data_IF_052713101624
#
_entry.id   IF_052713101624
#
_cell.length_a   1.000
_cell.length_b   1.000
_cell.length_c   1.000
_cell.angle_alpha   90.00
_cell.angle_beta   90.00
_cell.angle_gamma   90.00
#
_symmetry.space_group_name_H-M   'P 1'
#
loop_
_entity.id
_entity.type
_entity.pdbx_description
1 polymer ?
#
# COMPACT_ATOMS: atom_id res chain seq x y z
N UNK A 1 18.67 2.02 5.64
CA UNK A 1 18.53 0.78 6.72
C UNK A 1 19.75 1.05 7.37
N UNK A 2 20.03 0.44 8.54
CA UNK A 2 21.09 0.48 9.49
C UNK A 2 22.41 -0.43 8.55
N UNK A 3 23.34 -0.21 9.24
CA UNK A 3 24.79 -0.96 8.85
C UNK A 3 24.31 -2.41 8.74
N UNK A 4 23.42 -3.30 9.00
CA UNK A 4 23.57 -4.97 8.12
C UNK A 4 21.84 -4.96 8.31
N UNK A 5 21.62 -5.31 6.82
CA UNK A 5 20.37 -5.40 6.52
C UNK A 5 19.65 -6.74 7.32
N UNK A 6 20.50 -8.05 6.93
CA UNK A 6 20.23 -8.96 7.51
C UNK A 6 19.90 -9.10 9.08
N UNK A 7 20.07 -8.41 10.25
CA UNK A 7 20.02 -7.87 11.81
C UNK A 7 18.39 -6.88 11.46
N UNK A 8 18.25 -6.35 10.47
CA UNK A 8 17.04 -5.13 10.51
C UNK A 8 16.15 -6.41 10.20
N UNK A 9 16.00 -6.94 8.97
CA UNK A 9 15.10 -7.48 8.70
C UNK A 9 14.39 -9.04 9.13
N UNK A 10 15.38 -9.16 10.18
CA UNK A 10 14.85 -10.26 11.59
C UNK A 10 14.24 -9.85 12.28
N UNK A 11 14.68 -8.58 13.08
CA UNK A 11 14.09 -7.73 13.68
C UNK A 11 12.73 -7.63 13.69
N UNK A 12 12.55 -6.94 12.02
CA UNK A 12 11.05 -6.99 11.89
C UNK A 12 10.12 -7.84 11.62
N UNK A 13 10.95 -8.56 11.14
CA UNK A 13 10.52 -9.93 11.60
C UNK A 13 9.73 -10.24 12.92
N UNK A 14 10.56 -10.02 14.27
CA UNK A 14 10.46 -10.45 15.48
C UNK A 14 9.41 -9.12 16.23
N UNK A 15 9.35 -8.05 15.47
CA UNK A 15 8.27 -7.30 15.87
C UNK A 15 6.91 -7.48 15.50
N UNK A 16 6.89 -8.26 14.41
CA UNK A 16 5.75 -8.25 13.63
C UNK A 16 5.38 -7.25 12.54
N UNK A 17 6.50 -6.37 12.38
CA UNK A 17 6.07 -5.31 11.49
C UNK A 17 6.47 -5.93 10.10
N UNK A 18 7.30 -6.93 10.12
CA UNK A 18 7.22 -7.94 8.40
C UNK A 18 6.58 -9.33 8.83
N UNK A 19 6.17 -9.51 7.58
CA UNK A 19 5.65 -11.35 7.78
C UNK A 19 6.47 -12.13 8.05
N UNK A 20 6.95 -13.18 8.55
CA UNK A 20 7.44 -14.15 8.57
C UNK A 20 7.96 -14.63 6.76
N UNK A 21 8.88 -14.90 6.66
CA UNK A 21 9.24 -15.97 5.36
C UNK A 21 8.68 -17.24 5.42
N UNK A 22 7.80 -17.74 4.43
CA UNK A 22 7.94 -19.15 4.18
C UNK A 22 9.42 -19.68 4.19
N UNK A 23 9.75 -20.50 4.59
CA UNK A 23 11.16 -21.89 4.69
C UNK A 23 10.45 -22.98 3.48
N UNK A 24 11.34 -22.65 2.56
CA UNK A 24 11.31 -24.01 2.00
C UNK A 24 13.09 -24.71 1.83
N UNK A 25 12.77 -26.03 1.71
CA UNK A 25 13.67 -26.98 1.91
C UNK A 25 14.53 -27.05 0.50
N UNK A 26 16.11 -26.69 -0.45
CA UNK A 26 16.34 -27.25 -0.96
C UNK A 26 17.54 -27.79 -1.26
N UNK A 27 17.18 -28.93 -1.31
CA UNK A 27 18.15 -29.68 -1.31
C UNK A 27 18.68 -30.09 0.40
N UNK A 28 19.69 -29.91 0.31
CA UNK A 28 20.18 -30.21 1.90
C UNK A 28 19.89 -28.82 2.80
N UNK A 29 19.73 -27.68 2.29
CA UNK A 29 19.55 -26.50 2.83
C UNK A 29 18.09 -25.79 2.90
N UNK A 30 17.95 -25.39 4.35
CA UNK A 30 16.69 -24.58 4.60
C UNK A 30 16.94 -22.89 4.16
N UNK A 31 15.99 -22.55 3.13
CA UNK A 31 16.18 -21.42 2.63
C UNK A 31 14.77 -20.43 2.85
N UNK A 32 14.97 -19.16 4.06
CA UNK A 32 14.02 -18.36 3.50
C UNK A 32 13.47 -17.68 2.29
N UNK A 33 12.10 -17.68 2.02
CA UNK A 33 11.66 -17.10 0.66
C UNK A 33 10.57 -15.68 0.98
N UNK A 34 11.34 -15.09 0.73
CA UNK A 34 10.52 -13.83 0.60
C UNK A 34 9.75 -13.65 -0.38
N UNK A 35 8.37 -13.41 -1.15
CA UNK A 35 7.52 -12.71 -1.34
C UNK A 35 7.33 -11.64 -2.13
N UNK A 36 7.13 -11.11 -2.96
CA UNK A 36 6.94 -9.04 -3.51
C UNK A 36 5.95 -8.59 -2.53
N UNK A 37 5.25 -9.09 -2.01
CA UNK A 37 4.62 -8.58 -0.75
C UNK A 37 5.78 -7.72 0.62
N UNK A 38 6.75 -8.96 0.89
CA UNK A 38 7.39 -8.32 1.86
C UNK A 38 8.73 -7.26 1.45
N UNK A 39 8.74 -7.64 0.02
CA UNK A 39 9.77 -6.18 -0.12
C UNK A 39 8.91 -4.74 -0.28
N UNK A 40 7.17 -4.74 -0.88
CA UNK A 40 6.22 -3.72 -0.79
C UNK A 40 6.46 -3.23 0.61
N UNK A 41 5.71 -4.49 1.94
CA UNK A 41 6.35 -4.23 3.10
C UNK A 41 7.56 -3.36 3.30
N UNK A 42 8.57 -3.69 2.89
CA UNK A 42 9.98 -3.09 3.52
C UNK A 42 10.23 -1.86 2.55
N UNK A 43 9.70 -1.42 1.80
CA UNK A 43 9.49 -0.05 0.93
C UNK A 43 8.57 0.82 1.99
N UNK A 44 7.84 0.49 2.37
CA UNK A 44 6.30 1.19 3.05
C UNK A 44 7.08 1.64 4.22
N UNK A 45 7.86 0.77 5.18
CA UNK A 45 8.83 1.07 6.34
C UNK A 45 9.77 1.66 5.68
N UNK A 46 10.51 1.68 5.16
CA UNK A 46 11.52 2.56 4.77
C UNK A 46 10.92 4.14 4.38
N UNK A 47 9.71 3.97 3.88
CA UNK A 47 8.98 5.44 3.48
C UNK A 47 8.98 6.26 4.77
N UNK A 48 8.03 5.56 5.53
CA UNK A 48 7.97 6.26 6.59
C UNK A 48 8.77 6.36 7.90
N UNK A 49 9.78 5.57 7.75
CA UNK A 49 11.36 5.73 8.57
C UNK A 49 12.27 6.76 7.92
N UNK A 50 12.25 7.47 6.76
CA UNK A 50 12.72 8.73 6.09
C UNK A 50 11.90 9.98 6.94
N UNK A 51 10.48 10.03 7.02
CA UNK A 51 9.68 10.62 8.14
C UNK A 51 9.71 10.60 8.91
N UNK A 52 10.58 10.25 9.93
CA UNK A 52 10.96 10.15 10.94
C UNK A 52 9.98 9.04 12.49
N UNK A 53 9.33 8.61 11.70
CA UNK A 53 8.13 7.85 12.46
C UNK A 53 8.99 6.46 13.48
N UNK A 54 8.48 6.16 14.50
CA UNK A 54 8.52 5.26 15.11
C UNK A 54 8.38 4.17 14.63
N UNK A 55 9.06 2.87 15.43
CA UNK A 55 8.90 1.65 14.84
C UNK A 55 6.86 0.92 14.95
N UNK A 56 6.38 1.82 16.12
CA UNK A 56 5.54 1.23 16.46
C UNK A 56 4.31 2.57 15.95
N UNK A 57 4.63 3.48 15.27
CA UNK A 57 4.19 4.25 14.72
C UNK A 57 3.37 3.58 13.09
N UNK A 58 4.89 3.20 12.72
CA UNK A 58 4.77 2.60 11.87
C UNK A 58 4.19 1.39 11.35
N UNK A 59 4.35 0.62 12.19
CA UNK A 59 3.45 -1.03 12.71
C UNK A 59 1.86 -0.38 12.59
N UNK A 60 1.35 0.99 13.26
CA UNK A 60 0.12 0.99 13.57
C UNK A 60 -0.44 1.47 11.65
N UNK A 61 0.52 2.07 11.27
CA UNK A 61 0.32 2.53 10.10
C UNK A 61 0.46 1.60 8.63
N UNK A 62 0.84 1.06 8.52
CA UNK A 62 1.41 -0.35 8.24
C UNK A 62 -0.57 -1.06 7.98
N UNK A 63 -0.99 -0.97 9.26
CA UNK A 63 -2.22 -1.83 9.50
C UNK A 63 -3.66 -1.05 9.23
N UNK A 64 -3.07 0.22 8.90
CA UNK A 64 -4.87 1.16 9.25
C UNK A 64 -5.23 0.86 8.26
N UNK A 65 -6.42 0.53 7.96
CA UNK A 65 -7.54 0.24 7.15
C UNK A 65 -8.24 1.41 6.53
N UNK A 66 -8.02 1.65 5.45
CA UNK A 66 -8.34 2.96 4.25
C UNK A 66 -9.44 3.05 3.90
N UNK A 67 -9.80 4.22 4.17
CA UNK A 67 -11.02 4.34 3.22
C UNK A 67 -11.66 5.42 2.02
N UNK A 68 -12.11 5.17 0.66
CA UNK A 68 -12.47 5.94 -0.41
C UNK A 68 -12.95 7.06 0.08
N UNK A 69 -12.38 8.25 -0.18
CA UNK A 69 -12.98 9.60 -0.40
C UNK A 69 -14.31 10.23 -1.27
N UNK A 70 -15.05 10.83 -0.97
CA UNK A 70 -15.71 11.49 -1.74
C UNK A 70 -15.76 11.52 -3.08
N UNK A 71 -14.39 12.39 -3.49
CA UNK A 71 -13.96 12.80 -4.53
C UNK A 71 -13.77 11.48 -5.40
N UNK A 72 -12.71 10.26 -4.90
CA UNK A 72 -12.66 9.32 -5.70
C UNK A 72 -13.74 8.33 -5.93
N UNK A 73 -15.06 8.60 -5.18
CA UNK A 73 -16.24 7.97 -5.13
C UNK A 73 -16.33 8.66 -6.23
N UNK A 74 -17.10 9.96 -6.49
CA UNK A 74 -17.39 10.36 -7.69
C UNK A 74 -16.58 10.47 -9.46
N UNK A 75 -15.13 9.67 -9.04
CA UNK A 75 -14.36 10.00 -9.72
C UNK A 75 -14.74 8.14 -10.76
N UNK A 76 -14.87 7.33 -9.66
CA UNK A 76 -15.23 5.99 -9.66
C UNK A 76 -16.55 5.84 -10.71
N UNK A 77 -17.38 6.93 -10.03
CA UNK A 77 -19.06 6.81 -10.27
C UNK A 77 -18.87 6.32 -11.77
N UNK A 78 -17.75 7.28 -13.20
CA UNK A 78 -17.68 6.88 -14.21
C UNK A 78 -17.63 5.95 -15.17
N UNK A 79 -16.94 5.06 -13.79
CA UNK A 79 -17.06 3.34 -14.57
C UNK A 79 -17.60 2.61 -13.90
N UNK A 80 -18.59 2.77 -13.26
CA UNK A 80 -19.46 1.83 -12.85
C UNK A 80 -19.95 0.60 -13.16
N UNK A 81 -20.35 0.89 -14.70
CA UNK A 81 -20.05 -0.58 -15.08
C UNK A 81 -19.40 -1.71 -15.52
N UNK A 82 -18.00 -1.30 -15.08
CA UNK A 82 -17.03 -2.31 -15.18
C UNK A 82 -16.61 -2.97 -13.96
N UNK A 83 -17.59 -3.08 -12.45
CA UNK A 83 -17.21 -3.38 -11.84
C UNK A 83 -18.47 -3.87 -10.50
N UNK A 84 -18.86 -4.50 -9.68
CA UNK A 84 -20.61 -5.10 -9.04
C UNK A 84 -20.87 -4.22 -8.44
N UNK A 85 -21.95 -4.02 -8.33
CA UNK A 85 -22.83 -3.01 -7.82
C UNK A 85 -22.20 -3.23 -5.99
N UNK A 86 -21.63 -3.88 -5.92
CA UNK A 86 -21.16 -3.98 -4.25
C UNK A 86 -19.85 -3.11 -3.53
N UNK A 87 -19.31 -2.94 -4.62
CA UNK A 87 -17.77 -2.23 -4.43
C UNK A 87 -17.89 -0.64 -4.67
N UNK A 88 -16.65 -0.42 -3.86
CA UNK A 88 -16.31 0.98 -3.74
C UNK A 88 -17.46 1.95 -2.35
N UNK A 89 -17.49 1.05 -1.53
CA UNK A 89 -18.17 1.36 -0.01
C UNK A 89 -17.76 2.36 0.46
N UNK A 90 -18.35 3.45 0.36
CA UNK A 90 -18.11 4.97 1.73
C UNK A 90 -17.26 4.13 2.70
N UNK A 91 -18.23 3.41 3.86
CA UNK A 91 -18.03 2.92 5.28
C UNK A 91 -17.02 1.62 4.78
N UNK A 92 -16.94 0.89 4.02
CA UNK A 92 -16.14 -0.22 3.78
C UNK A 92 -14.32 -0.18 3.51
N UNK A 93 -13.77 -0.77 4.29
CA UNK A 93 -12.21 -0.75 3.51
C UNK A 93 -12.04 -1.02 2.44
N UNK A 94 -11.10 -0.17 2.04
CA UNK A 94 -10.49 -0.57 0.23
C UNK A 94 -9.72 -1.80 0.55
N UNK A 95 -10.53 -2.66 -0.78
CA UNK A 95 -9.74 -3.84 -1.08
C UNK A 95 -8.82 -3.78 -1.80
N UNK A 96 -7.67 -4.37 -1.88
CA UNK A 96 -6.80 -4.60 -2.70
C UNK A 96 -7.25 -4.30 -4.88
N UNK A 97 -8.31 -4.83 -4.74
CA UNK A 97 -8.73 -4.82 -6.45
C UNK A 97 -9.64 -4.01 -6.83
N UNK A 98 -10.15 -2.99 -5.74
CA UNK A 98 -10.85 -1.76 -6.02
C UNK A 98 -9.43 -0.83 -6.03
N UNK A 99 -7.85 -0.91 -5.28
CA UNK A 99 -7.20 -0.12 -5.55
C UNK A 99 -6.28 -0.30 -6.38
N UNK A 100 -6.00 -1.21 -6.98
CA UNK A 100 -5.60 -1.62 -8.38
C UNK A 100 -6.49 -0.99 -9.32
N UNK A 101 -7.48 -1.55 -9.35
CA UNK A 101 -8.81 -0.67 -10.01
C UNK A 101 -8.57 0.72 -10.68
N UNK A 102 -8.42 1.76 -9.31
CA UNK A 102 -8.77 2.63 -9.20
C UNK A 102 -7.46 3.52 -9.46
N UNK A 103 -6.46 2.92 -8.89
CA UNK A 103 -5.05 3.72 -9.74
C UNK A 103 -4.87 2.94 -11.66
N UNK A 104 -4.98 1.91 -12.05
CA UNK A 104 -4.65 2.15 -13.43
C UNK A 104 -5.93 2.79 -14.41
N UNK A 105 -7.14 3.30 -13.77
CA UNK A 105 -7.90 4.32 -14.32
C UNK A 105 -7.69 5.50 -14.42
N UNK A 106 -7.02 5.95 -12.75
CA UNK A 106 -6.22 7.45 -12.44
C UNK A 106 -4.85 7.57 -13.12
N UNK A 107 -4.45 6.75 -13.22
CA UNK A 107 -2.83 6.68 -14.39
C UNK A 107 -3.55 6.61 -15.71
N UNK A 108 -4.33 6.36 -16.24
CA UNK A 108 -4.50 6.24 -17.34
C UNK A 108 -5.31 8.01 -18.31
N UNK A 109 -6.38 8.49 -17.25
CA UNK A 109 -7.09 9.88 -17.38
C UNK A 109 -5.89 10.68 -16.64
N UNK A 110 -4.65 10.71 -16.25
CA UNK A 110 -3.85 11.67 -15.95
C UNK A 110 -2.85 11.64 -17.56
N UNK A 111 -2.75 10.25 -17.77
CA UNK A 111 -1.82 10.12 -19.06
C UNK A 111 -2.66 11.02 -20.42
N UNK A 112 -4.37 11.18 -20.36
CA UNK A 112 -5.18 11.67 -21.42
C UNK A 112 -5.32 13.48 -20.93
N UNK A 113 -4.45 13.68 -19.84
CA UNK A 113 -4.72 15.34 -19.20
C UNK A 113 -6.29 15.44 -18.72
N UNK A 114 -6.66 14.84 -18.63
CA UNK A 114 -8.53 14.85 -17.79
C UNK A 114 -9.19 14.91 -16.68
N UNK A 115 -7.61 14.61 -15.93
CA UNK A 115 -7.79 15.03 -13.91
C UNK A 115 -6.67 15.58 -13.65
N UNK A 116 -7.00 16.23 -12.59
CA UNK A 116 -5.56 16.68 -11.67
C UNK A 116 -5.30 15.34 -10.95
N UNK A 117 -3.96 15.80 -10.80
CA UNK A 117 -3.05 15.04 -10.57
C UNK A 117 -2.87 14.89 -8.84
N UNK A 118 -3.64 15.96 -8.66
CA UNK A 118 -4.00 16.20 -6.78
C UNK A 118 -4.99 15.00 -6.61
N UNK A 119 -5.98 14.57 -7.19
CA UNK A 119 -6.84 13.58 -6.62
C UNK A 119 -6.54 12.83 -5.81
N UNK A 120 -5.24 12.13 -5.90
CA UNK A 120 -4.62 10.95 -5.55
C UNK A 120 -3.98 11.35 -3.83
N UNK A 121 -3.89 12.68 -3.55
CA UNK A 121 -3.32 13.21 -2.37
C UNK A 121 -4.56 13.59 -1.11
N UNK A 122 -5.92 13.06 -2.12
CA UNK A 122 -7.24 13.28 -1.45
C UNK A 122 -7.82 12.14 -1.47
N UNK A 123 -6.75 10.44 -1.87
CA UNK A 123 -7.98 9.55 -2.19
C UNK A 123 -8.49 8.99 -0.74
N UNK A 124 -7.43 8.73 0.13
CA UNK A 124 -6.90 7.92 1.35
C UNK A 124 -7.76 8.55 2.64
N UNK A 125 -8.99 8.16 3.04
CA UNK A 125 -9.74 8.46 4.44
C UNK A 125 -9.17 7.55 5.45
N UNK A 126 -8.51 7.64 6.51
CA UNK A 126 -8.20 7.09 7.60
C UNK A 126 -9.90 6.25 7.93
N UNK A 127 -9.88 5.93 9.67
CA UNK A 127 -11.08 5.01 9.91
C UNK A 127 -12.31 6.12 10.78
N UNK A 128 -11.03 7.55 11.11
CA UNK A 128 -11.95 8.64 11.95
C UNK A 128 -12.47 9.75 10.47
N UNK A 129 -12.49 9.40 9.33
CA UNK A 129 -12.89 10.07 8.22
C UNK A 129 -11.65 11.37 7.78
N UNK A 130 -10.00 11.31 8.09
CA UNK A 130 -9.39 12.47 7.48
C UNK A 130 -9.06 12.39 6.65
N UNK A 131 -8.32 12.92 6.01
CA UNK A 131 -7.39 12.85 5.04
C UNK A 131 -6.07 11.94 5.09
N UNK A 132 -5.79 11.12 4.75
CA UNK A 132 -3.93 10.47 4.92
C UNK A 132 -3.45 10.18 3.92
N UNK A 133 -2.10 10.48 4.13
CA UNK A 133 -1.08 10.00 3.50
C UNK A 133 -1.00 8.35 2.92
N UNK A 134 -0.89 7.82 1.76
CA UNK A 134 -0.72 6.59 1.77
C UNK A 134 0.44 6.40 0.41
N UNK A 135 1.28 6.24 0.95
CA UNK A 135 3.10 5.93 -0.26
C UNK A 135 2.19 5.14 -1.88
N UNK A 136 1.51 5.79 -2.27
CA UNK A 136 1.56 5.22 -3.63
C UNK A 136 2.46 5.69 -4.60
N UNK A 137 3.24 6.56 -4.46
CA UNK A 137 4.64 6.66 -5.21
C UNK A 137 5.70 6.78 -4.27
N UNK A 138 6.08 5.62 -4.14
CA UNK A 138 7.48 6.55 -4.19
C UNK A 138 8.66 4.84 -4.73
N UNK A 139 8.72 5.12 -5.68
CA UNK A 139 10.23 5.04 -6.62
C UNK A 139 10.90 2.96 -6.24
N UNK A 140 9.87 2.54 -7.42
CA UNK A 140 10.62 1.32 -7.27
C UNK A 140 9.50 -0.07 -7.29
N UNK A 141 8.45 0.19 -6.92
CA UNK A 141 7.44 -1.13 -6.74
C UNK A 141 6.73 -0.99 -7.83
N UNK A 142 6.62 -0.55 -8.80
CA UNK A 142 6.49 -0.92 -10.32
C UNK A 142 7.12 -0.56 -11.22
N UNK A 143 8.47 -0.49 -10.96
CA UNK A 143 9.74 -1.13 -11.81
C UNK A 143 9.63 -2.24 -12.43
N UNK A 144 9.18 -2.32 -13.70
CA UNK A 144 9.88 -3.46 -14.33
C UNK A 144 11.64 -3.05 -14.89
#
# INVERSE_FOLDING_TARGET
MGGNPLRTIRYYIHTGLLKRPMVKQIGKKRVSVFEPAHLSTLGLIDYYKKRGLSLQEIKNKISEQLYWSDEVLKFIAGYKDEFPESAFLKNEPIKRGELAFFLSKYMEEIKCGSIDKNLINQAFLDKDGNITDFPLENEGLFSE
#
